data_IF_021423370992
#
_entry.id   IF_021423370992
#
_cell.length_a   1.000
_cell.length_b   1.000
_cell.length_c   1.000
_cell.angle_alpha   90.00
_cell.angle_beta   90.00
_cell.angle_gamma   90.00
#
_symmetry.space_group_name_H-M   'P 1'
#
loop_
_entity.id
_entity.type
_entity.pdbx_description
1 polymer ?
#
# COMPACT_ATOMS: atom_id res chain seq x y z
N UNK A 1 -24.05 -4.08 7.22
CA UNK A 1 -25.09 -3.99 5.85
C UNK A 1 -23.89 -4.85 5.16
N UNK A 2 -24.31 -5.92 4.37
CA UNK A 2 -23.48 -6.00 3.21
C UNK A 2 -23.57 -5.57 1.95
N UNK A 3 -22.24 -5.34 1.65
CA UNK A 3 -21.63 -4.25 0.57
C UNK A 3 -21.98 -5.15 -0.63
N UNK A 4 -22.63 -4.33 -1.72
CA UNK A 4 -23.07 -4.74 -3.06
C UNK A 4 -22.16 -4.46 -4.00
N UNK A 5 -21.67 -5.52 -4.98
CA UNK A 5 -20.50 -5.58 -6.13
C UNK A 5 -21.29 -5.26 -7.17
N UNK A 6 -21.64 -4.35 -7.73
CA UNK A 6 -22.50 -4.68 -9.06
C UNK A 6 -21.21 -4.57 -10.46
N UNK A 7 -21.77 -5.73 -11.50
CA UNK A 7 -20.81 -6.04 -11.84
C UNK A 7 -21.35 -5.37 -14.04
N UNK A 8 -22.50 -4.82 -13.74
CA UNK A 8 -22.90 -4.12 -15.11
C UNK A 8 -24.09 -5.10 -16.09
N UNK A 9 -23.40 -6.72 -16.04
CA UNK A 9 -24.57 -7.25 -16.65
C UNK A 9 -25.48 -7.45 -16.29
N UNK A 10 -25.48 -8.32 -14.82
CA UNK A 10 -25.83 -8.31 -13.55
C UNK A 10 -26.04 -6.95 -12.65
N UNK A 11 -27.36 -7.03 -12.04
CA UNK A 11 -27.66 -6.22 -10.91
C UNK A 11 -26.61 -6.23 -10.06
N UNK A 12 -26.15 -7.16 -9.11
CA UNK A 12 -25.19 -7.28 -8.37
C UNK A 12 -23.90 -8.50 -8.71
N UNK A 13 -23.22 -8.37 -8.70
CA UNK A 13 -21.50 -9.46 -8.75
C UNK A 13 -21.84 -10.38 -7.75
N UNK A 14 -22.03 -10.02 -6.21
CA UNK A 14 -22.48 -10.50 -5.12
C UNK A 14 -22.06 -9.72 -4.03
N UNK A 15 -22.83 -10.44 -2.78
CA UNK A 15 -22.88 -9.72 -1.47
C UNK A 15 -21.46 -9.92 -0.98
N UNK A 16 -20.62 -8.75 -0.38
CA UNK A 16 -19.23 -8.53 0.06
C UNK A 16 -19.71 -8.86 1.61
N UNK A 17 -18.95 -9.95 2.16
CA UNK A 17 -18.83 -9.99 3.54
C UNK A 17 -18.44 -8.44 4.19
N UNK A 18 -18.88 -8.34 5.52
CA UNK A 18 -17.74 -7.54 6.83
C UNK A 18 -16.23 -7.61 6.25
N UNK A 19 -15.46 -6.94 5.90
CA UNK A 19 -14.01 -6.71 5.55
C UNK A 19 -13.70 -5.59 5.25
N UNK A 20 -12.23 -5.98 4.23
CA UNK A 20 -11.72 -4.87 3.64
C UNK A 20 -11.71 -5.73 2.26
N UNK A 21 -12.02 -5.08 1.09
CA UNK A 21 -12.54 -5.05 -0.15
C UNK A 21 -11.84 -3.71 -0.91
N UNK A 22 -10.73 -4.34 -2.32
CA UNK A 22 -10.49 -3.84 -2.86
C UNK A 22 -11.11 -3.77 -4.13
N UNK A 23 -11.29 -2.86 -5.26
CA UNK A 23 -11.97 -3.22 -6.56
C UNK A 23 -13.66 -3.33 -6.30
N UNK A 24 -14.33 -2.96 -5.32
CA UNK A 24 -15.47 -3.45 -4.98
C UNK A 24 -16.48 -2.59 -5.35
N UNK A 25 -15.73 -0.91 -5.36
CA UNK A 25 -16.64 0.18 -6.43
C UNK A 25 -16.26 0.13 -7.86
N UNK A 26 -14.62 0.19 -8.01
CA UNK A 26 -14.10 0.24 -9.17
C UNK A 26 -12.89 -0.86 -9.62
N UNK A 27 -12.53 -1.23 -10.19
CA UNK A 27 -10.90 -1.50 -10.39
C UNK A 27 -9.79 -0.68 -10.79
N UNK A 28 -10.49 0.96 -11.02
CA UNK A 28 -9.39 1.72 -11.13
C UNK A 28 -8.96 2.68 -9.50
N UNK A 29 -9.56 1.49 -8.55
CA UNK A 29 -8.99 2.29 -6.90
C UNK A 29 -8.26 1.35 -6.41
N UNK A 30 -7.10 1.46 -6.18
CA UNK A 30 -6.05 0.66 -5.12
C UNK A 30 -6.21 0.19 -3.95
N UNK A 31 -5.63 -0.56 -3.42
CA UNK A 31 -5.88 -0.93 -2.12
C UNK A 31 -4.55 -1.19 -1.92
N UNK A 32 -4.13 -1.08 -0.50
CA UNK A 32 -3.17 -1.68 0.53
C UNK A 32 -3.63 -1.42 2.28
N UNK A 33 -3.34 -2.55 2.32
CA UNK A 33 -3.86 -3.06 4.16
C UNK A 33 -2.25 -3.34 4.53
N UNK A 34 -2.23 -2.94 5.38
CA UNK A 34 -0.97 -3.18 6.66
C UNK A 34 -1.27 -3.52 7.82
N UNK A 35 -1.02 -4.95 8.00
CA UNK A 35 -1.10 -5.80 8.93
C UNK A 35 -0.79 -4.63 10.30
N UNK A 36 -0.98 -4.95 11.34
CA UNK A 36 -0.88 -4.60 12.50
C UNK A 36 1.13 -5.33 12.74
N UNK A 37 1.97 -4.80 13.12
CA UNK A 37 2.96 -5.33 13.90
C UNK A 37 3.08 -6.55 14.66
N UNK A 38 3.27 -7.50 13.99
CA UNK A 38 3.61 -9.06 14.86
C UNK A 38 3.72 -9.06 16.80
N UNK A 39 4.57 -8.33 16.45
CA UNK A 39 5.00 -8.34 18.35
C UNK A 39 4.22 -7.71 19.22
N UNK A 40 2.90 -6.95 18.17
CA UNK A 40 1.68 -6.34 19.18
C UNK A 40 0.87 -6.93 19.30
N UNK A 41 0.93 -8.45 18.55
CA UNK A 41 -0.39 -9.39 18.72
C UNK A 41 -0.42 -10.32 19.67
N UNK A 42 -1.00 -10.37 20.49
CA UNK A 42 -1.52 -11.56 21.28
C UNK A 42 -1.67 -13.13 20.13
N UNK A 43 -1.00 -14.04 20.45
CA UNK A 43 -0.62 -15.67 19.97
C UNK A 43 1.01 -15.31 19.51
N UNK A 44 0.94 -16.94 19.05
CA UNK A 44 2.35 -17.13 17.81
C UNK A 44 1.88 -17.00 16.18
N UNK A 45 1.01 -16.98 15.69
CA UNK A 45 0.12 -17.07 14.68
C UNK A 45 -0.88 -15.92 14.47
N UNK A 46 -0.78 -15.96 13.29
CA UNK A 46 -1.61 -14.66 12.56
C UNK A 46 -2.60 -15.59 11.69
N UNK A 47 -3.76 -15.64 11.10
CA UNK A 47 -4.33 -15.72 10.06
C UNK A 47 -5.32 -14.93 9.77
N UNK A 48 -5.21 -15.24 8.37
CA UNK A 48 -6.35 -14.06 7.88
C UNK A 48 -7.32 -14.90 6.44
N UNK A 49 -8.52 -14.46 7.10
CA UNK A 49 -9.19 -14.99 5.69
C UNK A 49 -9.68 -13.97 4.22
N UNK A 50 -8.79 -14.66 3.07
CA UNK A 50 -8.28 -14.03 2.23
C UNK A 50 -8.62 -14.10 0.73
N UNK A 51 -9.09 -13.78 -0.15
CA UNK A 51 -10.04 -13.71 -1.30
C UNK A 51 -8.75 -12.86 -2.26
N UNK A 52 -8.46 -13.28 -3.76
CA UNK A 52 -8.19 -12.15 -3.74
C UNK A 52 -8.04 -12.93 -5.78
N UNK A 53 -7.46 -12.02 -6.97
CA UNK A 53 -7.06 -11.78 -7.95
C UNK A 53 -5.78 -12.49 -8.03
N UNK A 54 -5.38 -13.12 -9.27
CA UNK A 54 -3.89 -13.73 -9.40
C UNK A 54 -2.96 -12.54 -9.63
N UNK A 55 -2.83 -11.20 -9.38
CA UNK A 55 -1.90 -10.23 -9.05
C UNK A 55 -2.07 -9.04 -8.04
N UNK A 56 -2.63 -9.70 -6.71
CA UNK A 56 -2.25 -9.38 -5.50
C UNK A 56 -1.34 -10.31 -5.27
N UNK A 57 -1.25 -9.03 -4.10
CA UNK A 57 0.30 -9.89 -3.31
C UNK A 57 0.01 -9.23 -2.09
N UNK A 58 0.72 -10.76 -0.77
CA UNK A 58 0.99 -10.08 0.33
C UNK A 58 2.72 -9.66 0.49
N UNK A 59 3.04 -8.67 0.78
CA UNK A 59 4.59 -8.96 1.48
C UNK A 59 5.00 -8.89 2.37
N UNK A 60 5.94 -9.85 2.61
CA UNK A 60 6.65 -9.10 3.96
C UNK A 60 7.96 -8.31 4.22
N UNK A 61 7.45 -7.53 5.03
CA UNK A 61 8.96 -6.35 5.46
C UNK A 61 9.21 -6.18 6.58
N UNK A 62 10.48 -6.51 6.70
CA UNK A 62 11.49 -6.26 7.79
C UNK A 62 11.87 -5.10 8.26
N UNK A 63 11.65 -4.63 9.50
CA UNK A 63 11.59 -2.80 9.70
C UNK A 63 13.22 -2.29 9.37
N UNK A 64 14.06 -3.33 9.14
CA UNK A 64 15.50 -2.75 8.41
C UNK A 64 15.78 -3.35 7.22
N UNK A 65 15.31 -3.55 6.89
CA UNK A 65 15.22 -4.11 5.23
C UNK A 65 15.43 -3.31 4.16
N UNK A 66 15.87 -3.13 3.50
CA UNK A 66 16.07 -2.42 2.10
C UNK A 66 15.49 -3.31 1.28
N UNK A 67 15.04 -4.27 1.40
CA UNK A 67 14.28 -5.69 0.26
C UNK A 67 12.82 -5.68 1.22
N UNK A 68 12.24 -6.41 0.23
CA UNK A 68 11.10 -7.28 0.70
C UNK A 68 11.69 -8.51 1.20
N UNK A 69 11.38 -9.11 1.56
CA UNK A 69 11.84 -10.64 2.28
C UNK A 69 11.14 -11.38 1.04
N UNK A 70 9.40 -11.24 1.16
CA UNK A 70 9.06 -12.16 0.22
C UNK A 70 7.67 -11.48 -0.29
N UNK A 71 7.38 -11.59 -1.73
CA UNK A 71 6.18 -11.61 -2.08
C UNK A 71 5.43 -12.73 -2.63
N UNK A 72 4.35 -12.79 -2.01
CA UNK A 72 3.50 -14.64 -2.31
C UNK A 72 2.67 -13.21 -2.91
N UNK A 73 2.21 -14.18 -4.25
CA UNK A 73 0.72 -13.85 -5.21
C UNK A 73 -0.53 -15.01 -4.67
N UNK A 74 -1.95 -14.40 -4.72
CA UNK A 74 -2.63 -15.52 -4.70
C UNK A 74 -3.45 -15.24 -5.22
N UNK A 75 -4.38 -16.68 -6.06
CA UNK A 75 -5.32 -16.90 -6.84
C UNK A 75 -6.60 -17.53 -5.97
N UNK A 76 -7.21 -16.78 -5.51
CA UNK A 76 -7.96 -17.56 -4.55
C UNK A 76 -9.96 -16.59 -4.58
N UNK A 77 -10.17 -16.61 -5.71
CA UNK A 77 -11.65 -16.49 -6.11
C UNK A 77 -12.54 -16.36 -4.82
N UNK A 78 -12.91 -17.54 -4.03
CA UNK A 78 -13.32 -17.77 -2.80
C UNK A 78 -12.71 -17.44 -1.32
N UNK A 79 -12.73 -16.63 -0.67
CA UNK A 79 -12.20 -16.37 0.86
C UNK A 79 -11.98 -17.41 1.11
N UNK A 80 -10.28 -17.87 1.76
CA UNK A 80 -9.93 -19.13 2.54
C UNK A 80 -9.22 -18.55 3.70
N UNK A 81 -8.73 -19.51 4.60
CA UNK A 81 -8.14 -19.27 5.72
C UNK A 81 -6.42 -19.32 5.37
N UNK A 82 -5.44 -18.51 5.17
CA UNK A 82 -4.28 -18.10 5.23
C UNK A 82 -3.71 -17.88 6.95
N UNK A 83 -2.99 -18.80 6.86
CA UNK A 83 -1.83 -18.63 8.15
C UNK A 83 -0.61 -18.07 7.55
N UNK A 84 -0.08 -17.35 8.20
CA UNK A 84 1.30 -17.03 7.98
C UNK A 84 2.11 -17.24 9.01
N UNK A 85 2.95 -18.50 9.04
CA UNK A 85 3.89 -18.99 9.78
C UNK A 85 5.44 -18.50 10.36
N UNK A 86 5.51 -17.45 10.06
CA UNK A 86 7.03 -16.90 9.60
C UNK A 86 6.39 -15.15 10.28
N UNK A 87 6.15 -15.94 12.13
CA UNK A 87 5.51 -14.53 12.50
C UNK A 87 6.29 -13.97 13.95
N UNK A 88 6.96 -14.97 14.56
CA UNK A 88 8.12 -15.14 15.08
C UNK A 88 9.52 -14.79 14.66
N UNK A 89 10.04 -13.19 14.42
CA UNK A 89 11.54 -13.18 13.93
C UNK A 89 12.40 -14.00 14.75
N UNK A 90 12.94 -14.63 13.45
CA UNK A 90 14.42 -15.17 14.48
C UNK A 90 15.01 -14.70 15.00
N UNK A 91 15.10 -12.70 14.98
CA UNK A 91 15.93 -12.38 15.76
C UNK A 91 14.95 -11.65 16.52
N UNK A 92 14.79 -11.27 17.95
CA UNK A 92 13.63 -11.26 18.49
C UNK A 92 13.72 -9.46 18.67
N UNK A 93 14.88 -8.72 18.19
CA UNK A 93 14.73 -7.14 17.46
C UNK A 93 14.62 -7.06 16.65
N UNK A 94 14.04 -8.12 15.42
CA UNK A 94 13.60 -7.43 14.26
C UNK A 94 12.16 -7.55 14.15
N UNK A 95 11.59 -6.66 13.51
CA UNK A 95 9.81 -5.82 13.18
C UNK A 95 10.05 -6.31 11.96
N UNK A 96 8.44 -7.16 11.85
CA UNK A 96 8.03 -7.46 10.82
C UNK A 96 6.44 -7.50 10.32
N UNK A 97 6.18 -6.63 9.58
CA UNK A 97 4.77 -6.42 8.89
C UNK A 97 4.62 -7.05 7.79
N UNK A 98 3.20 -7.26 7.51
CA UNK A 98 2.48 -7.71 6.29
C UNK A 98 1.40 -6.72 5.25
N UNK A 99 2.06 -6.54 4.28
CA UNK A 99 1.32 -5.78 3.57
C UNK A 99 0.71 -6.53 2.51
N UNK A 100 -0.71 -5.98 2.32
CA UNK A 100 -1.65 -7.02 1.52
C UNK A 100 -1.64 -5.43 0.12
N UNK A 101 -1.61 -5.87 -1.00
CA UNK A 101 -1.44 -4.99 -1.85
C UNK A 101 -1.70 -5.38 -3.05
N UNK A 102 -2.61 -4.25 -3.83
CA UNK A 102 -2.60 -4.02 -5.61
C UNK A 102 -1.54 -3.99 -6.18
N UNK A 103 -1.43 -4.71 -7.36
CA UNK A 103 -0.18 -4.08 -8.07
C UNK A 103 -0.02 -2.34 -8.20
N UNK A 104 -0.94 -1.50 -8.70
CA UNK A 104 -1.19 -0.26 -8.46
C UNK A 104 0.32 0.36 -7.68
N UNK A 105 0.01 -0.56 -6.05
CA UNK A 105 0.66 -0.07 -5.05
C UNK A 105 1.82 -0.80 -4.24
N UNK A 106 2.06 -1.78 -5.60
CA UNK A 106 3.01 -2.71 -5.31
C UNK A 106 4.09 -2.03 -5.82
N UNK A 107 5.44 -2.08 -4.89
CA UNK A 107 7.19 -1.14 -5.37
C UNK A 107 7.35 -1.96 -6.09
N UNK A 108 7.44 -3.69 -6.27
CA UNK A 108 7.94 -4.28 -6.67
C UNK A 108 7.12 -5.35 -7.96
N UNK A 109 6.37 -4.29 -8.74
CA UNK A 109 5.34 -4.71 -9.60
C UNK A 109 5.15 -3.51 -10.58
N UNK A 110 4.82 -3.73 -11.88
CA UNK A 110 5.47 -4.86 -12.77
C UNK A 110 6.89 -5.79 -12.02
N UNK A 111 7.34 -6.98 -12.56
CA UNK A 111 8.31 -7.27 -12.43
C UNK A 111 9.24 -6.59 -13.32
N UNK A 112 9.99 -4.87 -12.73
CA UNK A 112 11.24 -4.52 -13.41
C UNK A 112 11.93 -5.08 -13.53
N UNK A 113 12.25 -6.25 -12.69
CA UNK A 113 13.63 -6.83 -12.54
C UNK A 113 13.70 -8.27 -12.43
N UNK A 114 12.98 -9.14 -12.80
CA UNK A 114 12.48 -10.01 -12.52
C UNK A 114 12.10 -10.99 -11.07
N UNK A 115 11.45 -10.23 -10.25
CA UNK A 115 10.99 -10.23 -9.07
C UNK A 115 10.08 -11.25 -8.24
N UNK A 116 8.92 -10.72 -9.57
CA UNK A 116 8.00 -11.46 -8.87
C UNK A 116 7.42 -11.71 -10.80
N UNK A 117 7.61 -13.03 -10.84
CA UNK A 117 7.51 -13.46 -12.30
C UNK A 117 5.62 -13.82 -12.01
N UNK A 118 5.02 -13.16 -12.55
CA UNK A 118 3.23 -13.86 -12.19
C UNK A 118 3.15 -14.30 -13.60
N UNK A 119 3.58 -16.28 -14.24
CA UNK A 119 3.74 -16.46 -15.12
C UNK A 119 4.42 -15.90 -16.19
N UNK A 120 3.77 -16.31 -17.77
CA UNK A 120 4.60 -15.77 -18.87
C UNK A 120 3.79 -13.90 -19.36
N UNK A 121 2.93 -13.93 -18.47
CA UNK A 121 2.02 -12.45 -18.58
C UNK A 121 2.62 -11.39 -18.49
N UNK A 122 3.18 -10.80 -19.17
CA UNK A 122 3.73 -8.82 -19.21
C UNK A 122 2.60 -8.48 -19.48
N UNK A 123 2.29 -7.39 -18.22
CA UNK A 123 1.50 -6.16 -18.59
C UNK A 123 1.86 -5.40 -19.65
N UNK A 124 0.94 -4.69 -20.61
CA UNK A 124 1.26 -3.60 -21.14
C UNK A 124 1.75 -2.45 -20.60
N UNK A 125 3.01 -1.76 -20.75
CA UNK A 125 3.15 -0.72 -19.91
C UNK A 125 2.15 0.39 -19.17
N UNK A 126 0.98 0.85 -20.10
CA UNK A 126 -0.08 1.51 -19.97
C UNK A 126 -1.00 0.99 -18.76
N UNK A 127 -0.91 -0.25 -18.55
CA UNK A 127 -2.02 -0.91 -17.87
C UNK A 127 -1.19 -1.33 -16.68
N UNK A 128 -0.35 -1.00 -16.64
CA UNK A 128 0.54 -1.50 -14.79
C UNK A 128 -0.30 -0.50 -14.11
N UNK A 129 -0.55 -1.34 -13.15
CA UNK A 129 -0.88 -0.79 -11.85
C UNK A 129 -2.21 -0.74 -11.52
N UNK A 130 -3.58 -1.12 -12.54
CA UNK A 130 -4.59 -1.14 -12.42
C UNK A 130 -5.26 -2.14 -13.29
N UNK A 131 -4.31 -2.89 -13.35
CA UNK A 131 -5.42 -4.90 -13.69
C UNK A 131 -6.74 -4.84 -12.71
N UNK A 132 -7.71 -5.37 -13.69
CA UNK A 132 -8.74 -6.27 -12.71
C UNK A 132 -8.42 -7.30 -12.32
N UNK A 133 -7.36 -7.93 -12.49
CA UNK A 133 -7.03 -9.42 -11.52
C UNK A 133 -6.26 -9.13 -10.57
N UNK A 134 -6.16 -7.41 -10.23
CA UNK A 134 -5.19 -7.18 -8.82
C UNK A 134 -5.86 -6.86 -8.01
N UNK A 135 -7.20 -7.79 -7.41
CA UNK A 135 -7.45 -7.51 -6.07
C UNK A 135 -8.21 -8.09 -5.48
N UNK A 136 -8.12 -7.81 -3.81
CA UNK A 136 -8.36 -9.06 -2.34
C UNK A 136 -9.09 -8.50 -1.83
N UNK A 137 -9.85 -9.32 -1.01
CA UNK A 137 -10.22 -9.08 0.36
C UNK A 137 -10.12 -9.69 1.43
N UNK A 138 -10.05 -9.07 2.67
CA UNK A 138 -9.85 -9.53 4.06
C UNK A 138 -11.26 -9.88 4.68
N UNK A 139 -11.38 -10.89 5.05
CA UNK A 139 -13.23 -11.11 5.57
C UNK A 139 -13.17 -11.22 7.16
N UNK A 140 -11.55 -11.67 7.51
CA UNK A 140 -11.43 -11.84 9.11
C UNK A 140 -10.14 -12.58 8.93
N UNK A 141 -9.71 -12.44 10.31
CA UNK A 141 -8.35 -11.83 11.21
C UNK A 141 -8.58 -12.51 12.28
N UNK A 142 -7.36 -13.58 12.66
CA UNK A 142 -7.26 -14.42 14.02
C UNK A 142 -6.02 -14.40 14.35
N UNK A 143 -5.78 -14.00 16.08
CA UNK A 143 -4.19 -14.23 16.32
C UNK A 143 -4.55 -15.62 16.62
N UNK A 144 -3.57 -17.15 17.24
CA UNK A 144 -3.90 -18.13 17.56
C UNK A 144 -2.48 -18.47 18.45
N UNK A 145 -2.60 -19.32 19.03
CA UNK A 145 -1.47 -20.13 19.70
C UNK A 145 -0.97 -21.28 19.43
N UNK A 146 -2.45 -21.93 18.83
CA UNK A 146 -1.90 -23.61 17.68
C UNK A 146 -1.30 -23.56 16.83
N UNK A 147 -0.57 -24.27 16.05
CA UNK A 147 -0.51 -24.42 14.82
C UNK A 147 -1.35 -24.53 13.64
N UNK A 148 -2.58 -25.01 14.16
CA UNK A 148 -3.67 -25.11 13.36
C UNK A 148 -4.16 -23.97 12.31
N UNK A 149 -5.07 -23.98 11.21
CA UNK A 149 -5.95 -22.79 10.86
C UNK A 149 -7.39 -22.99 11.16
N UNK A 150 -8.01 -21.50 11.65
CA UNK A 150 -9.17 -21.16 12.19
C UNK A 150 -10.30 -21.93 11.23
N UNK A 151 -10.73 -22.86 11.41
CA UNK A 151 -11.19 -23.55 10.15
C UNK A 151 -13.13 -23.85 11.02
N UNK A 152 -14.00 -23.50 10.74
CA UNK A 152 -15.35 -23.96 10.90
C UNK A 152 -15.99 -23.73 9.77
N UNK A 153 -15.53 -24.24 8.49
CA UNK A 153 -16.35 -24.21 7.70
C UNK A 153 -17.78 -24.67 7.19
N UNK A 154 -17.93 -25.42 8.38
CA UNK A 154 -19.52 -26.07 8.72
C UNK A 154 -20.39 -25.96 10.06
N UNK A 155 -20.05 -24.60 10.40
CA UNK A 155 -20.63 -23.65 11.32
C UNK A 155 -21.78 -23.03 10.85
N UNK A 156 -21.56 -23.18 9.86
CA UNK A 156 -23.04 -21.96 9.15
C UNK A 156 -23.94 -23.26 8.85
N UNK A 157 -23.61 -24.41 9.07
CA UNK A 157 -24.74 -25.71 8.42
C UNK A 157 -25.14 -25.96 10.32
N UNK A 158 -25.05 -25.71 10.88
CA UNK A 158 -25.49 -26.36 12.23
C UNK A 158 -26.96 -26.27 12.33
N UNK A 159 -27.54 -25.35 12.11
CA UNK A 159 -28.76 -25.44 12.52
C UNK A 159 -29.79 -25.77 11.36
N UNK A 160 -29.04 -26.72 10.23
CA UNK A 160 -29.75 -27.64 9.57
C UNK A 160 -29.42 -28.65 9.96
N UNK A 161 -29.10 -29.34 11.55
CA UNK A 161 -28.81 -30.24 11.69
C UNK A 161 -29.75 -30.32 13.56
N UNK A 162 -30.06 -28.85 14.03
CA UNK A 162 -30.83 -28.67 15.19
C UNK A 162 -32.20 -29.35 14.94
N UNK A 163 -32.41 -29.72 16.10
CA UNK A 163 -34.11 -30.63 16.47
C UNK A 163 -34.00 -31.95 16.04
N UNK A 164 -35.99 -32.35 15.26
CA UNK A 164 -35.48 -33.40 15.20
C UNK A 164 -35.36 -33.94 13.95
N UNK A 165 -34.98 -35.28 13.57
CA UNK A 165 -34.33 -35.79 12.64
C UNK A 165 -35.44 -35.58 11.24
N UNK A 166 -35.39 -35.55 9.93
CA UNK A 166 -36.16 -35.54 9.09
C UNK A 166 -36.30 -36.67 8.63
N UNK A 167 -37.71 -37.04 8.81
CA UNK A 167 -37.64 -38.60 8.54
C UNK A 167 -37.84 -39.08 7.05
N UNK A 168 -38.08 -38.19 6.22
CA UNK A 168 -38.52 -38.21 5.00
C UNK A 168 -37.39 -37.28 4.26
N UNK A 169 -37.32 -37.42 2.99
CA UNK A 169 -36.30 -36.47 2.17
C UNK A 169 -37.00 -35.20 2.03
N UNK A 170 -38.65 -35.42 1.59
CA UNK A 170 -39.41 -34.44 1.32
C UNK A 170 -39.16 -32.92 2.76
N UNK A 171 -39.41 -33.95 4.18
CA UNK A 171 -39.19 -32.84 5.16
C UNK A 171 -37.43 -32.04 5.19
N UNK A 172 -36.48 -33.15 4.87
CA UNK A 172 -35.30 -32.66 4.81
C UNK A 172 -35.04 -31.48 3.90
N UNK A 173 -35.99 -31.62 2.59
CA UNK A 173 -35.74 -30.40 1.63
C UNK A 173 -36.39 -28.67 2.38
N UNK A 174 -37.44 -29.17 3.19
CA UNK A 174 -38.29 -28.52 3.54
C UNK A 174 -37.60 -27.78 4.49
N UNK A 175 -36.75 -28.04 5.21
CA UNK A 175 -35.91 -27.36 6.33
C UNK A 175 -34.54 -27.16 5.09
N UNK A 176 -34.44 -27.48 4.52
CA UNK A 176 -32.95 -26.62 3.56
C UNK A 176 -33.46 -25.36 3.16
N UNK A 177 -35.02 -25.99 2.39
CA UNK A 177 -35.20 -24.33 1.85
C UNK A 177 -35.61 -23.29 2.86
N UNK A 178 -36.04 -23.62 3.51
CA UNK A 178 -36.60 -22.75 4.93
C UNK A 178 -35.27 -21.73 5.30
N UNK A 179 -34.38 -22.61 5.67
CA UNK A 179 -32.75 -22.16 5.95
C UNK A 179 -32.19 -21.44 5.20
N UNK A 180 -32.13 -21.61 3.37
CA UNK A 180 -31.95 -21.14 2.17
C UNK A 180 -32.71 -19.57 2.41
N UNK A 181 -34.33 -19.51 2.67
CA UNK A 181 -35.19 -18.54 2.41
C UNK A 181 -35.00 -17.59 3.70
N UNK A 182 -34.68 -18.09 4.92
CA UNK A 182 -34.24 -16.90 5.92
C UNK A 182 -32.73 -16.40 5.52
N UNK A 183 -31.97 -16.96 5.13
CA UNK A 183 -31.29 -16.10 4.49
C UNK A 183 -31.42 -14.52 3.59
N UNK A 184 -32.21 -14.97 2.88
CA UNK A 184 -33.25 -13.82 2.04
C UNK A 184 -33.39 -13.14 2.91
N UNK A 185 -34.57 -13.71 3.86
CA UNK A 185 -35.34 -12.75 4.57
C UNK A 185 -34.81 -11.61 5.77
N UNK A 186 -33.76 -12.39 6.10
CA UNK A 186 -32.43 -11.23 6.47
C UNK A 186 -31.75 -10.29 6.29
N UNK A 187 -31.53 -10.49 4.58
CA UNK A 187 -30.86 -9.91 4.36
C UNK A 187 -32.25 -8.60 3.43
N UNK A 188 -33.24 -8.88 3.46
CA UNK A 188 -34.41 -7.91 3.13
C UNK A 188 -34.45 -7.28 4.13
N UNK A 189 -34.39 -7.46 5.33
CA UNK A 189 -34.57 -6.85 6.75
C UNK A 189 -33.53 -6.21 7.27
N UNK A 190 -32.31 -6.40 6.67
CA UNK A 190 -31.14 -5.59 6.70
C UNK A 190 -30.12 -6.20 8.40
N UNK A 191 -30.61 -7.45 8.58
CA UNK A 191 -30.07 -7.88 9.72
C UNK A 191 -28.86 -9.15 8.94
N UNK A 192 -28.67 -9.48 7.79
CA UNK A 192 -27.85 -10.70 7.24
C UNK A 192 -26.56 -10.37 7.72
N UNK A 193 -25.88 -11.29 8.19
CA UNK A 193 -24.88 -12.11 8.82
C UNK A 193 -23.85 -12.36 7.38
N UNK A 194 -22.25 -13.06 7.82
CA UNK A 194 -21.38 -13.72 6.77
C UNK A 194 -21.94 -14.50 6.30
N UNK A 195 -22.31 -15.25 7.12
CA UNK A 195 -23.03 -17.12 6.54
C UNK A 195 -24.32 -16.34 5.55
N UNK A 196 -24.94 -15.99 6.37
CA UNK A 196 -25.96 -15.44 5.28
C UNK A 196 -25.70 -14.85 3.76
N UNK A 197 -24.45 -14.07 3.49
CA UNK A 197 -24.49 -13.62 2.88
C UNK A 197 -23.97 -14.85 1.40
N UNK A 198 -23.20 -16.03 2.14
CA UNK A 198 -22.43 -17.01 1.36
C UNK A 198 -23.76 -17.72 0.71
N UNK A 199 -24.68 -17.65 1.43
CA UNK A 199 -25.90 -18.79 1.53
C UNK A 199 -26.61 -17.68 -0.01
N UNK A 200 -26.99 -16.49 0.18
CA UNK A 200 -27.32 -15.82 -1.09
C UNK A 200 -26.40 -15.98 -2.31
N UNK A 201 -25.16 -15.38 -1.85
CA UNK A 201 -23.98 -15.75 -3.27
C UNK A 201 -24.17 -16.76 -3.80
N UNK A 202 -24.17 -18.21 -3.16
CA UNK A 202 -24.74 -19.45 -3.97
C UNK A 202 -26.06 -19.48 -4.85
N UNK A 203 -26.93 -18.62 -4.14
CA UNK A 203 -28.47 -18.49 -5.06
C UNK A 203 -28.24 -17.71 -6.32
N UNK A 204 -27.50 -16.12 -5.87
CA UNK A 204 -27.27 -15.73 -7.36
C UNK A 204 -26.47 -16.65 -8.39
N UNK A 205 -25.07 -17.37 -7.76
CA UNK A 205 -24.57 -18.15 -8.83
C UNK A 205 -25.19 -19.33 -9.32
N UNK A 206 -26.63 -19.91 -8.92
CA UNK A 206 -26.99 -21.18 -9.02
C UNK A 206 -28.52 -20.62 -9.97
N UNK A 207 -28.58 -19.22 -10.22
CA UNK A 207 -29.62 -18.55 -10.85
C UNK A 207 -31.16 -18.98 -10.21
N UNK A 208 -31.21 -18.87 -9.00
CA UNK A 208 -32.07 -19.11 -8.09
C UNK A 208 -32.88 -17.75 -7.25
N UNK A 209 -32.22 -16.95 -7.24
CA UNK A 209 -32.53 -15.74 -7.06
C UNK A 209 -32.17 -15.10 -8.68
N UNK A 210 -33.19 -13.73 -9.13
CA UNK A 210 -33.23 -12.72 -9.98
C UNK A 210 -32.05 -12.14 -9.90
N UNK A 211 -31.57 -11.84 -10.66
CA UNK A 211 -30.60 -11.00 -10.81
C UNK A 211 -30.16 -9.83 -12.28
N UNK A 212 -31.43 -9.79 -12.78
CA UNK A 212 -31.30 -8.54 -14.11
C UNK A 212 -32.62 -7.65 -13.65
N UNK A 213 -31.90 -6.65 -14.58
CA UNK A 213 -32.76 -5.38 -14.46
C UNK A 213 -33.92 -5.28 -15.05
N UNK A 214 -34.17 -6.58 -15.86
CA UNK A 214 -35.12 -6.91 -16.57
C UNK A 214 -36.58 -6.62 -16.09
N UNK A 215 -37.60 -5.35 -16.48
CA UNK A 215 -38.57 -4.94 -15.99
C UNK A 215 -38.81 -3.85 -15.13
N UNK A 216 -37.41 -3.81 -14.47
CA UNK A 216 -38.30 -2.62 -13.40
C UNK A 216 -36.57 -1.51 -14.06
N UNK A 217 -37.85 -0.43 -14.55
CA UNK A 217 -36.94 0.67 -15.63
C UNK A 217 -35.49 1.81 -14.15
N UNK A 218 -36.27 1.56 -12.66
CA UNK A 218 -36.05 2.11 -11.47
C UNK A 218 -34.61 1.71 -11.65
N UNK A 219 -34.42 0.11 -11.33
CA UNK A 219 -32.88 -0.22 -11.47
C UNK A 219 -32.34 -0.11 -12.37
N UNK A 220 -32.53 -0.30 -13.54
CA UNK A 220 -31.83 0.07 -15.20
C UNK A 220 -31.66 1.26 -14.84
N UNK A 221 -31.84 2.32 -14.29
CA UNK A 221 -32.00 3.69 -14.61
C UNK A 221 -30.27 3.90 -13.59
N UNK A 222 -30.39 3.06 -12.32
CA UNK A 222 -29.42 3.46 -11.03
C UNK A 222 -28.24 2.73 -11.81
N UNK A 223 -28.39 1.63 -12.37
CA UNK A 223 -27.34 0.66 -13.03
C UNK A 223 -26.19 1.90 -13.98
N UNK A 224 -27.11 2.32 -15.00
CA UNK A 224 -26.96 3.28 -15.81
C UNK A 224 -26.18 4.66 -14.81
N UNK A 225 -27.08 5.16 -13.80
CA UNK A 225 -25.76 6.23 -13.50
C UNK A 225 -24.38 5.70 -13.28
N UNK A 226 -24.64 4.57 -11.99
CA UNK A 226 -23.49 3.65 -11.38
C UNK A 226 -22.27 3.69 -12.39
N UNK A 227 -22.47 3.24 -13.54
CA UNK A 227 -21.50 2.67 -14.91
C UNK A 227 -21.26 4.14 -15.36
N UNK A 228 -21.67 5.58 -15.40
CA UNK A 228 -21.17 6.40 -15.80
C UNK A 228 -20.00 7.26 -14.83
N UNK A 229 -20.89 6.78 -13.49
CA UNK A 229 -19.73 7.12 -12.38
C UNK A 229 -18.39 7.14 -12.54
N UNK A 230 -18.90 5.58 -12.62
CA UNK A 230 -17.41 4.32 -12.58
C UNK A 230 -16.43 4.66 -13.90
N UNK A 231 -16.89 5.08 -14.85
CA UNK A 231 -15.90 5.24 -16.12
C UNK A 231 -15.38 6.46 -16.02
N UNK A 232 -16.35 7.32 -14.97
CA UNK A 232 -15.71 8.76 -15.21
C UNK A 232 -14.23 8.79 -13.83
N UNK A 233 -14.44 7.85 -12.85
CA UNK A 233 -13.42 7.67 -12.06
C UNK A 233 -12.00 7.86 -12.81
N UNK A 234 -11.19 8.73 -12.95
CA UNK A 234 -9.75 8.90 -13.62
C UNK A 234 -8.95 7.74 -12.84
N UNK A 235 -8.54 7.67 -13.57
CA UNK A 235 -6.56 6.41 -13.14
C UNK A 235 -5.80 7.26 -12.39
N UNK A 236 -6.02 7.00 -10.51
CA UNK A 236 -5.13 7.58 -9.68
C UNK A 236 -4.01 7.96 -10.15
N UNK A 237 -3.09 9.19 -10.29
CA UNK A 237 -1.47 9.59 -10.60
C UNK A 237 -1.43 9.44 -8.89
N UNK A 238 -0.42 7.53 -8.82
CA UNK A 238 0.49 7.64 -7.57
C UNK A 238 1.66 8.02 -7.85
N UNK A 239 2.38 8.38 -6.45
CA UNK A 239 3.87 8.17 -7.01
C UNK A 239 4.23 7.56 -5.49
N UNK A 240 5.21 6.70 -5.52
CA UNK A 240 6.42 6.38 -3.95
C UNK A 240 6.20 7.51 -3.47
N UNK A 241 6.13 7.51 -1.61
CA UNK A 241 5.78 8.34 -1.15
C UNK A 241 5.79 7.68 0.46
N UNK A 242 6.31 8.12 1.50
CA UNK A 242 5.96 7.75 2.81
C UNK A 242 4.78 8.54 3.63
N UNK A 243 4.41 7.65 4.33
CA UNK A 243 3.35 7.75 4.86
C UNK A 243 3.90 7.69 6.79
N UNK A 244 4.10 8.80 7.43
CA UNK A 244 4.39 9.04 8.65
C UNK A 244 3.23 8.54 9.73
N UNK A 245 2.05 8.29 9.20
CA UNK A 245 1.14 7.99 10.25
C UNK A 245 0.87 6.19 10.52
N UNK A 246 1.53 5.97 9.34
CA UNK A 246 1.47 4.52 9.24
C UNK A 246 2.45 3.48 10.37
N UNK A 247 3.51 4.37 11.11
CA UNK A 247 4.97 3.99 11.67
C UNK A 247 4.72 5.00 12.17
N UNK A 248 4.76 4.80 13.78
CA UNK A 248 5.71 5.19 14.89
C UNK A 248 7.53 5.25 14.88
N UNK A 249 7.94 6.65 14.44
CA UNK A 249 9.33 6.83 14.30
C UNK A 249 9.80 6.73 15.95
N UNK A 250 11.36 5.73 15.11
CA UNK A 250 11.72 5.30 16.55
C UNK A 250 13.60 5.82 16.32
N UNK A 251 13.90 5.60 17.12
CA UNK A 251 15.59 6.08 17.11
C UNK A 251 16.38 4.63 16.89
N UNK A 252 17.23 4.30 15.66
CA UNK A 252 17.70 3.15 15.15
C UNK A 252 19.04 2.92 16.06
N UNK A 253 19.04 2.03 16.55
CA UNK A 253 20.93 1.69 16.76
C UNK A 253 21.54 1.35 16.09
N UNK A 254 22.75 1.73 16.19
CA UNK A 254 24.14 2.39 15.51
C UNK A 254 23.99 0.71 14.77
N UNK A 255 24.77 0.18 13.50
CA UNK A 255 24.54 -1.14 12.84
C UNK A 255 26.45 -0.90 12.81
N UNK A 256 27.05 -1.82 13.79
CA UNK A 256 28.39 -2.02 13.89
C UNK A 256 28.95 -2.08 12.67
N UNK A 257 29.93 -1.98 12.24
CA UNK A 257 30.62 -1.98 10.90
C UNK A 257 29.45 -2.34 10.05
N UNK A 258 28.26 -1.94 10.17
CA UNK A 258 27.28 -1.95 8.84
C UNK A 258 26.59 -3.47 8.87
N UNK A 259 26.68 -3.97 10.09
CA UNK A 259 26.27 -5.51 10.04
C UNK A 259 24.97 -5.25 10.91
N UNK A 260 24.02 -5.53 10.22
CA UNK A 260 21.94 -5.65 10.75
C UNK A 260 22.16 -6.60 12.10
N UNK A 261 22.92 -7.20 12.38
CA UNK A 261 23.12 -8.82 13.55
C UNK A 261 23.91 -7.74 14.85
N UNK A 262 24.79 -7.08 14.40
CA UNK A 262 25.96 -6.57 15.22
C UNK A 262 25.43 -5.14 15.49
N UNK A 263 24.40 -4.69 16.55
CA UNK A 263 23.66 -3.59 16.83
C UNK A 263 24.68 -2.78 17.95
N UNK A 264 24.82 -1.53 17.91
CA UNK A 264 25.31 -1.10 18.92
C UNK A 264 24.05 0.04 20.06
N UNK A 265 24.67 1.15 20.47
CA UNK A 265 23.56 1.88 21.33
C UNK A 265 22.60 2.22 19.94
N UNK A 266 21.71 2.71 20.35
CA UNK A 266 20.61 3.73 20.30
C UNK A 266 21.27 4.97 19.95
N UNK A 267 21.45 5.43 18.63
CA UNK A 267 21.58 6.74 18.10
C UNK A 267 19.91 7.50 17.82
N UNK A 268 19.84 8.75 18.70
CA UNK A 268 18.78 9.61 18.25
C UNK A 268 19.15 10.45 16.97
N UNK A 269 18.00 10.70 16.23
CA UNK A 269 17.43 10.86 14.98
C UNK A 269 18.18 12.28 15.06
N UNK A 270 19.14 12.86 14.29
CA UNK A 270 19.93 14.15 14.40
C UNK A 270 20.15 14.44 13.18
N UNK A 271 20.99 15.41 12.45
CA UNK A 271 21.31 16.21 11.84
C UNK A 271 23.21 15.91 11.77
N UNK A 272 23.91 15.55 10.81
CA UNK A 272 25.43 15.75 10.73
C UNK A 272 25.89 17.06 11.80
N UNK A 273 26.77 16.61 13.05
CA UNK A 273 27.22 17.38 13.83
C UNK A 273 27.46 18.37 13.54
N UNK A 274 28.47 18.41 12.05
CA UNK A 274 29.11 19.58 11.57
C UNK A 274 28.40 20.58 11.45
N UNK A 275 27.25 20.06 11.02
CA UNK A 275 26.37 21.56 10.55
C UNK A 275 25.63 21.84 11.81
N UNK A 276 25.53 21.25 12.36
CA UNK A 276 24.04 21.08 13.44
C UNK A 276 24.60 21.40 15.08
N UNK A 277 26.04 21.41 15.00
CA UNK A 277 26.28 20.83 16.67
C UNK A 277 25.56 19.75 17.28
N UNK A 278 25.94 19.71 18.89
CA UNK A 278 24.89 18.77 19.28
C UNK A 278 23.30 18.40 19.15
N UNK A 279 23.04 19.90 18.81
CA UNK A 279 21.25 20.10 18.71
C UNK A 279 20.80 18.51 18.09
N UNK A 280 19.56 17.92 18.66
CA UNK A 280 19.04 16.90 17.85
C UNK A 280 18.00 17.38 17.20
N UNK A 281 17.93 16.71 15.82
CA UNK A 281 16.88 17.24 14.66
C UNK A 281 16.11 16.47 14.81
N UNK A 282 15.08 16.19 15.85
CA UNK A 282 13.96 16.07 15.90
C UNK A 282 12.86 16.69 16.40
N UNK A 283 11.37 16.80 15.89
CA UNK A 283 10.39 17.56 16.02
C UNK A 283 9.96 17.42 17.49
N UNK A 284 9.10 18.70 17.83
CA UNK A 284 8.56 18.49 19.29
C UNK A 284 8.09 17.40 20.33
N UNK A 285 7.90 16.76 18.97
CA UNK A 285 7.02 15.16 19.75
C UNK A 285 7.97 13.86 19.27
N UNK A 286 7.66 12.82 20.31
CA UNK A 286 8.41 11.50 20.08
C UNK A 286 7.49 10.63 18.80
N UNK A 287 6.21 11.29 18.21
CA UNK A 287 5.60 10.43 16.32
C UNK A 287 6.51 11.19 15.81
N UNK A 288 7.57 12.27 15.35
CA UNK A 288 7.51 12.97 14.69
C UNK A 288 8.95 12.37 14.12
N UNK A 289 9.22 11.92 12.70
CA UNK A 289 10.23 11.33 12.13
C UNK A 289 11.26 12.49 11.70
N UNK A 290 11.32 13.80 11.86
CA UNK A 290 12.07 14.55 11.51
C UNK A 290 12.66 15.12 10.02
N UNK A 291 11.54 13.90 9.09
CA UNK A 291 11.87 15.07 8.11
C UNK A 291 12.08 16.00 7.64
N UNK A 292 10.39 16.48 7.85
CA UNK A 292 10.02 17.86 7.88
C UNK A 292 11.19 18.71 7.99
N UNK A 293 11.94 18.69 9.23
CA UNK A 293 12.85 19.23 9.99
C UNK A 293 14.23 19.51 8.87
N UNK A 294 14.59 17.86 8.57
CA UNK A 294 15.94 17.82 7.84
C UNK A 294 15.06 18.51 6.17
N UNK A 295 14.00 18.77 5.87
CA UNK A 295 13.84 19.34 4.81
C UNK A 295 14.31 20.65 4.58
N UNK A 296 13.62 21.37 5.94
CA UNK A 296 13.73 23.01 6.06
C UNK A 296 14.99 22.99 6.46
N UNK A 297 15.48 22.53 6.81
CA UNK A 297 17.25 22.40 6.80
C UNK A 297 18.01 22.61 5.84
N UNK A 298 17.60 21.58 5.22
CA UNK A 298 18.33 21.31 3.47
C UNK A 298 18.26 22.47 2.31
N UNK A 299 16.69 23.27 2.67
CA UNK A 299 16.60 25.02 2.27
C UNK A 299 16.60 25.93 3.10
N UNK A 300 17.28 25.72 4.68
CA UNK A 300 17.92 27.12 4.72
C UNK A 300 18.79 27.82 4.37
N UNK A 301 18.37 29.22 4.61
CA UNK A 301 19.87 29.76 3.48
C UNK A 301 20.96 29.80 4.26
N UNK A 302 21.15 29.55 5.63
CA UNK A 302 22.17 29.43 6.35
C UNK A 302 23.01 28.27 5.65
N UNK A 303 22.38 27.56 5.22
CA UNK A 303 23.16 25.42 4.80
C UNK A 303 23.90 25.91 3.69
N UNK A 304 25.61 26.06 3.82
CA UNK A 304 26.13 26.40 3.40
C UNK A 304 26.32 25.71 1.80
N UNK A 305 26.04 24.41 1.64
CA UNK A 305 26.24 23.78 0.41
C UNK A 305 25.13 23.59 -0.68
N UNK A 306 23.81 23.52 -0.15
CA UNK A 306 22.89 22.62 -1.48
C UNK A 306 22.80 23.90 -2.42
N UNK A 307 22.66 25.42 -2.24
CA UNK A 307 22.09 26.05 -2.99
C UNK A 307 23.73 26.40 -4.12
N UNK A 308 25.02 26.24 -2.94
CA UNK A 308 26.08 26.08 -3.98
C UNK A 308 26.31 25.12 -4.81
N UNK A 309 25.86 23.93 -4.61
CA UNK A 309 25.58 22.42 -5.10
C UNK A 309 25.19 22.13 -6.29
N UNK A 310 23.58 22.98 -6.12
CA UNK A 310 22.65 23.25 -6.96
C UNK A 310 22.88 24.06 -8.29
N UNK A 311 23.20 25.28 -8.00
CA UNK A 311 23.77 26.22 -9.23
C UNK A 311 24.87 25.80 -9.74
N UNK A 312 26.08 25.42 -9.02
CA UNK A 312 26.90 24.35 -10.07
C UNK A 312 26.51 23.56 -11.04
N UNK A 313 25.89 22.99 -10.77
CA UNK A 313 24.75 21.90 -11.74
C UNK A 313 24.16 22.52 -12.67
N UNK A 314 23.60 23.72 -12.33
CA UNK A 314 23.16 24.39 -13.28
C UNK A 314 23.73 25.05 -14.27
N UNK A 315 25.15 25.77 -13.60
CA UNK A 315 26.03 26.12 -14.26
C UNK A 315 26.70 25.36 -15.54
N UNK A 316 26.85 24.09 -15.05
CA UNK A 316 27.74 22.99 -15.59
C UNK A 316 26.67 22.37 -16.63
N UNK A 317 25.08 22.49 -16.33
CA UNK A 317 24.38 22.26 -17.85
C UNK A 317 24.86 23.66 -18.60
N UNK A 318 24.70 24.69 -18.23
CA UNK A 318 24.70 25.77 -19.47
C UNK A 318 26.00 26.09 -19.97
N UNK A 319 26.95 25.77 -19.17
CA UNK A 319 28.47 26.28 -19.86
C UNK A 319 29.36 25.26 -20.08
N UNK A 320 28.94 23.55 -19.69
CA UNK A 320 29.67 22.20 -20.10
C UNK A 320 30.55 22.06 -18.81
N UNK A 321 31.20 22.82 -18.01
CA UNK A 321 31.92 22.59 -16.90
C UNK A 321 31.31 23.62 -15.71
N UNK A 322 31.60 22.92 -14.23
CA UNK A 322 31.14 23.61 -13.71
C UNK A 322 32.20 24.88 -13.05
N UNK A 323 31.75 25.65 -12.36
CA UNK A 323 32.48 26.52 -11.36
C UNK A 323 33.70 25.17 -10.22
N UNK A 324 32.94 24.16 -9.67
CA UNK A 324 33.41 23.42 -9.08
C UNK A 324 33.48 21.93 -9.96
N UNK A 325 34.58 21.93 -10.92
CA UNK A 325 34.64 20.55 -11.53
C UNK A 325 34.36 19.48 -11.34
N UNK A 326 34.73 18.89 -10.01
CA UNK A 326 33.94 17.70 -9.33
C UNK A 326 32.36 17.99 -8.94
N UNK A 327 31.69 17.99 -9.53
CA UNK A 327 30.28 18.72 -9.41
C UNK A 327 29.62 17.71 -8.16
N UNK A 328 30.06 16.41 -8.35
CA UNK A 328 29.25 15.43 -7.41
C UNK A 328 30.31 15.29 -5.91
N UNK A 329 31.37 15.87 -5.49
CA UNK A 329 32.41 16.06 -4.99
C UNK A 329 32.70 17.74 -4.31
N UNK A 330 31.70 18.24 -3.49
CA UNK A 330 32.43 19.50 -2.56
C UNK A 330 32.86 19.31 -1.62
N UNK A 331 33.35 17.77 -1.00
CA UNK A 331 33.98 17.79 0.11
C UNK A 331 35.88 18.20 0.11
N UNK A 332 36.11 17.22 0.90
CA UNK A 332 37.95 17.56 1.05
C UNK A 332 38.19 17.19 -0.12
N UNK A 333 38.17 16.17 -0.75
CA UNK A 333 38.96 15.29 -1.80
C UNK A 333 38.36 16.12 -2.89
N UNK A 334 37.44 16.74 -3.27
CA UNK A 334 37.11 17.87 -4.39
C UNK A 334 37.81 19.20 -4.74
N UNK A 335 37.39 19.26 -5.79
CA UNK A 335 38.29 20.51 -6.15
C UNK A 335 38.05 22.02 -5.64
N UNK A 336 38.41 22.70 -5.82
CA UNK A 336 38.25 24.67 -5.16
C UNK A 336 37.70 24.84 -6.53
N UNK A 337 36.31 25.74 -5.80
CA UNK A 337 35.41 26.37 -6.96
C UNK A 337 36.69 27.45 -8.01
N UNK A 338 36.93 27.05 -9.09
CA UNK A 338 37.32 28.19 -10.29
C UNK A 338 37.12 29.64 -9.64
N UNK A 339 35.91 30.01 -9.43
CA UNK A 339 35.77 31.30 -9.03
C UNK A 339 34.75 31.49 -7.38
N UNK A 340 35.39 31.27 -6.94
CA UNK A 340 34.50 31.26 -5.26
C UNK A 340 33.40 32.71 -4.99
N UNK A 341 33.49 33.83 -5.29
CA UNK A 341 33.18 34.74 -5.13
C UNK A 341 31.73 34.48 -5.80
N UNK A 342 31.77 34.33 -7.29
CA UNK A 342 30.68 33.83 -8.08
C UNK A 342 29.85 32.98 -7.83
N UNK A 343 30.54 31.75 -7.15
CA UNK A 343 29.43 31.02 -6.85
C UNK A 343 28.68 31.34 -6.18
N UNK A 344 29.19 31.48 -4.88
CA UNK A 344 28.33 32.46 -3.50
C UNK A 344 27.47 33.54 -3.89
N UNK A 345 27.76 34.16 -5.00
CA UNK A 345 26.81 34.89 -5.22
C UNK A 345 25.59 34.80 -6.04
N UNK A 346 26.05 33.52 -6.86
CA UNK A 346 25.15 32.81 -7.63
C UNK A 346 24.27 32.27 -6.71
N UNK A 347 24.27 31.71 -5.69
CA UNK A 347 24.17 30.62 -4.86
C UNK A 347 22.92 31.49 -4.26
N UNK A 348 23.53 32.79 -3.56
CA UNK A 348 22.46 33.55 -2.91
C UNK A 348 21.19 34.15 -3.66
N UNK A 349 21.76 34.83 -4.86
CA UNK A 349 20.40 35.23 -5.69
C UNK A 349 19.36 33.77 -6.60
N UNK A 350 20.12 32.87 -6.11
CA UNK A 350 18.99 31.05 -6.36
C UNK A 350 18.14 31.25 -5.43
N UNK A 351 18.97 31.49 -3.82
CA UNK A 351 18.18 31.38 -2.66
C UNK A 351 17.13 32.51 -2.71
N UNK A 352 17.48 33.87 -2.96
CA UNK A 352 16.70 35.14 -3.03
C UNK A 352 15.63 34.76 -3.76
N UNK A 353 15.98 34.32 -5.06
CA UNK A 353 14.87 34.17 -6.09
C UNK A 353 13.95 32.97 -6.15
N UNK A 354 13.82 32.36 -4.81
CA UNK A 354 12.98 31.13 -4.57
C UNK A 354 12.63 30.04 -4.92
N UNK A 355 14.69 29.82 -5.43
CA UNK A 355 14.71 28.64 -5.77
C UNK A 355 14.36 28.04 -7.08
N UNK A 356 14.31 29.43 -7.97
CA UNK A 356 13.74 29.22 -9.55
C UNK A 356 15.20 29.03 -10.34
N UNK A 357 14.81 27.53 -10.72
CA UNK A 357 15.35 27.22 -11.86
C UNK A 357 15.60 27.79 -13.10
N UNK A 358 14.12 28.12 -12.86
CA UNK A 358 14.11 28.71 -14.76
C UNK A 358 14.57 30.12 -14.97
N UNK A 359 14.39 30.83 -13.59
CA UNK A 359 15.08 32.16 -13.46
C UNK A 359 16.40 32.08 -13.52
N UNK A 360 17.34 31.41 -12.78
CA UNK A 360 18.82 30.76 -12.72
C UNK A 360 19.57 30.57 -14.00
N UNK A 361 18.73 30.15 -14.97
CA UNK A 361 18.76 29.29 -16.38
C UNK A 361 18.54 30.80 -17.64
N UNK A 362 17.57 31.29 -17.17
CA UNK A 362 17.76 32.29 -18.06
C UNK A 362 18.74 33.39 -17.84
N UNK A 363 18.91 33.97 -16.21
CA UNK A 363 20.08 35.13 -16.13
C UNK A 363 21.66 34.27 -17.08
N UNK A 364 22.12 33.34 -16.39
CA UNK A 364 22.96 32.87 -17.23
C UNK A 364 23.32 32.46 -18.63
N UNK A 365 22.44 32.90 -19.42
CA UNK A 365 21.92 32.98 -20.99
C UNK A 365 21.88 34.15 -21.22
N UNK A 366 21.89 35.21 -20.64
CA UNK A 366 21.96 36.33 -20.95
C UNK A 366 23.22 37.19 -20.38
N UNK A 367 24.11 36.63 -19.82
CA UNK A 367 24.99 36.96 -20.03
C UNK A 367 26.14 36.90 -20.48
N UNK A 368 27.26 38.10 -20.27
CA UNK A 368 28.38 37.92 -21.74
C UNK A 368 29.20 36.93 -21.92
N UNK A 369 29.36 35.86 -20.88
CA UNK A 369 29.77 34.54 -20.93
C UNK A 369 29.45 33.53 -21.71
N UNK A 370 27.81 33.69 -21.76
CA UNK A 370 27.00 32.65 -22.35
C UNK A 370 27.12 33.15 -24.20
N UNK A 371 26.81 34.91 -24.53
CA UNK A 371 26.86 35.23 -25.45
C UNK A 371 28.30 35.59 -26.25
#
# INVERSE_FOLDING_TARGET
TPLIAVDGKRVVQGLLRRGYHTHALSSKLPGAVRMPRQQDLPGKYISLELAGGEWSGSIRMADNAFQTEAVKFFDWQRPRWQRFDDIAPKNPIQRVSYDLVTSALNPNFPPRTGVAKVGSLRLPDKDTGFEKRSWFSVTGIVTHSQPGQPADELARYSSLFEGETPETLREAFRRIGAWLASAVDDWSAGRADGDDVLVINWLLENGLLENTASGDSGVAALLGTYRETEQSIPFPRTVNSMDERAVVPIDYPLNIRGSIHQRGPNVPRRFLQVFSGKAPVGGRGESDSGRLELSRFLVDERHALTARVHVNRIWQWVFGTGLVRTSNDFGRLGEKPSHPVLLDFLAREFISGGWSNKRMIRRLLLTRAFR
#
